data_IF_672037121058
#
_entry.id   IF_672037121058
#
_cell.length_a   1.000
_cell.length_b   1.000
_cell.length_c   1.000
_cell.angle_alpha   90.00
_cell.angle_beta   90.00
_cell.angle_gamma   90.00
#
_symmetry.space_group_name_H-M   'P 1'
#
loop_
_entity.id
_entity.type
_entity.pdbx_description
1 polymer ?
#
# COMPACT_ATOMS: atom_id res chain seq x y z
N UNK A 1 -11.67 18.60 -20.89
CA UNK A 1 -10.89 17.60 -22.04
C UNK A 1 -11.47 18.01 -23.18
N UNK A 2 -12.37 18.54 -23.71
CA UNK A 2 -13.01 19.31 -25.50
C UNK A 2 -11.67 19.51 -26.13
N UNK A 3 -10.96 20.69 -25.77
CA UNK A 3 -10.07 21.54 -25.90
C UNK A 3 -9.18 20.48 -26.94
N UNK A 4 -8.58 19.45 -26.38
CA UNK A 4 -7.59 18.70 -26.78
C UNK A 4 -8.09 18.12 -27.82
N UNK A 5 -9.04 17.93 -28.62
CA UNK A 5 -9.67 16.64 -29.04
C UNK A 5 -9.81 18.21 -30.48
N UNK A 6 -9.81 19.29 -30.11
CA UNK A 6 -10.00 19.76 -31.29
C UNK A 6 -8.44 20.45 -31.54
N UNK A 7 -7.41 20.81 -31.04
CA UNK A 7 -5.98 20.72 -31.02
C UNK A 7 -5.02 19.94 -31.60
N UNK A 8 -6.23 18.62 -31.55
CA UNK A 8 -5.09 17.55 -31.97
C UNK A 8 -5.51 17.85 -33.03
N UNK A 9 -7.15 18.11 -33.66
CA UNK A 9 -7.90 18.43 -35.01
C UNK A 9 -6.96 19.56 -36.15
N UNK A 10 -6.97 20.34 -35.36
CA UNK A 10 -5.93 21.52 -35.54
C UNK A 10 -4.66 21.72 -36.07
N UNK A 11 -3.47 20.58 -35.27
CA UNK A 11 -2.64 20.26 -35.36
C UNK A 11 -2.14 19.01 -36.82
N UNK A 12 -3.12 18.51 -36.70
CA UNK A 12 -3.58 17.67 -38.17
C UNK A 12 -4.11 17.93 -39.03
N UNK A 13 -4.46 19.29 -39.40
CA UNK A 13 -4.97 20.60 -40.06
C UNK A 13 -3.90 20.82 -41.43
N UNK A 14 -3.41 19.75 -41.64
CA UNK A 14 -2.07 20.44 -42.48
C UNK A 14 -1.38 19.58 -43.53
N UNK A 15 -0.59 19.76 -44.61
CA UNK A 15 -0.58 18.43 -45.51
C UNK A 15 0.47 17.50 -45.42
N UNK A 16 -0.19 16.49 -45.15
CA UNK A 16 0.60 15.08 -44.61
C UNK A 16 1.07 14.36 -45.94
N UNK A 17 2.75 14.53 -46.10
CA UNK A 17 3.65 14.42 -47.43
C UNK A 17 3.53 12.64 -47.49
N UNK A 18 3.58 11.94 -48.34
CA UNK A 18 3.50 10.44 -48.67
C UNK A 18 4.87 9.96 -47.69
N UNK A 19 5.93 10.47 -47.33
CA UNK A 19 7.03 10.06 -46.28
C UNK A 19 6.22 10.26 -44.69
N UNK A 20 6.03 10.99 -44.91
CA UNK A 20 5.59 11.65 -43.15
C UNK A 20 4.26 10.62 -43.21
N UNK A 21 3.49 10.21 -44.00
CA UNK A 21 2.23 9.07 -43.56
C UNK A 21 3.02 7.79 -43.50
N UNK A 22 3.80 7.37 -44.18
CA UNK A 22 4.79 6.18 -44.36
C UNK A 22 4.82 6.26 -42.59
N UNK A 23 6.17 6.92 -42.17
CA UNK A 23 6.28 7.24 -41.17
C UNK A 23 5.46 6.84 -39.95
N UNK A 24 4.32 7.93 -39.83
CA UNK A 24 3.18 7.31 -38.82
C UNK A 24 2.62 6.24 -38.56
N UNK A 25 2.71 5.73 -40.60
CA UNK A 25 2.11 3.84 -40.39
C UNK A 25 3.07 2.64 -39.36
N UNK A 26 4.02 3.06 -39.62
CA UNK A 26 5.40 2.76 -39.36
C UNK A 26 5.14 2.57 -37.23
N UNK A 27 5.11 3.74 -37.09
CA UNK A 27 5.07 4.29 -35.62
C UNK A 27 3.33 3.11 -35.48
N UNK A 28 2.44 3.50 -35.79
CA UNK A 28 1.27 2.70 -35.34
C UNK A 28 0.98 1.42 -35.54
N UNK A 29 2.00 0.92 -36.42
CA UNK A 29 2.20 -0.63 -36.36
C UNK A 29 2.65 -1.13 -35.33
N UNK A 30 3.93 -0.17 -35.21
CA UNK A 30 4.33 -0.86 -33.73
C UNK A 30 3.46 -0.76 -32.56
N UNK A 31 2.89 0.19 -32.46
CA UNK A 31 2.19 0.81 -30.73
C UNK A 31 0.63 -0.53 -31.03
N UNK A 32 0.37 -0.73 -32.29
CA UNK A 32 -0.21 -2.35 -32.59
C UNK A 32 -0.03 -2.95 -31.94
N UNK A 33 1.45 -3.45 -32.25
CA UNK A 33 1.83 -4.26 -31.76
C UNK A 33 2.45 -4.53 -30.34
N UNK A 34 2.95 -3.22 -29.75
CA UNK A 34 2.71 -2.98 -28.10
C UNK A 34 1.43 -3.39 -27.47
N UNK A 35 0.34 -2.90 -27.89
CA UNK A 35 -0.80 -3.30 -27.31
C UNK A 35 -1.19 -5.41 -27.35
N UNK A 36 -1.12 -5.29 -28.53
CA UNK A 36 -1.23 -6.63 -28.64
C UNK A 36 -0.60 -7.65 -27.53
N UNK A 37 1.43 -6.89 -27.59
CA UNK A 37 1.94 -7.84 -26.41
C UNK A 37 1.48 -7.82 -25.12
N UNK A 38 0.88 -6.66 -24.77
CA UNK A 38 0.31 -6.51 -23.60
C UNK A 38 -0.62 -6.90 -23.25
N UNK A 39 -1.93 -7.29 -24.39
CA UNK A 39 -3.04 -8.03 -23.70
C UNK A 39 -2.72 -9.11 -23.79
N UNK A 40 -1.60 -9.97 -24.83
CA UNK A 40 -0.92 -11.01 -24.26
C UNK A 40 -0.75 -11.79 -23.10
N UNK A 41 0.26 -10.58 -22.50
CA UNK A 41 0.53 -10.79 -21.06
C UNK A 41 -0.55 -10.71 -19.83
N UNK A 42 -1.23 -9.45 -20.41
CA UNK A 42 -2.68 -9.68 -19.05
C UNK A 42 -3.54 -11.04 -19.16
N UNK A 43 -3.42 -12.05 -20.37
CA UNK A 43 -4.21 -12.81 -20.55
C UNK A 43 -3.54 -13.91 -19.75
N UNK A 44 -2.38 -14.07 -19.40
CA UNK A 44 -1.58 -15.14 -19.05
C UNK A 44 -1.71 -15.02 -17.47
N UNK A 45 -0.87 -13.61 -17.13
CA UNK A 45 -1.33 -12.81 -15.75
C UNK A 45 -2.29 -13.71 -15.23
N UNK A 46 -3.27 -13.29 -15.76
CA UNK A 46 -5.25 -13.94 -15.24
C UNK A 46 -4.89 -14.94 -15.14
N UNK A 47 -4.28 -15.58 -16.18
CA UNK A 47 -4.22 -17.35 -16.44
C UNK A 47 -3.72 -18.40 -14.46
N UNK A 48 -2.20 -17.08 -14.41
CA UNK A 48 -1.17 -17.62 -13.62
C UNK A 48 -1.84 -17.34 -12.18
N UNK A 49 -3.22 -16.07 -12.33
CA UNK A 49 -3.76 -15.63 -10.93
C UNK A 49 -5.29 -16.88 -10.53
N UNK A 50 -5.53 -17.66 -11.49
CA UNK A 50 -6.62 -18.07 -11.72
C UNK A 50 -6.74 -19.40 -10.36
N UNK A 51 -5.84 -19.96 -9.72
CA UNK A 51 -5.53 -20.57 -8.57
C UNK A 51 -5.72 -20.13 -7.03
N UNK A 52 -5.68 -18.39 -7.44
CA UNK A 52 -5.78 -17.51 -5.90
C UNK A 52 -6.77 -16.81 -6.13
N UNK A 53 -7.95 -17.16 -6.99
CA UNK A 53 -9.16 -16.19 -7.30
C UNK A 53 -10.34 -16.03 -6.08
N UNK A 54 -9.68 -16.46 -4.88
CA UNK A 54 -10.35 -15.97 -3.20
C UNK A 54 -9.81 -15.23 -2.72
N UNK A 55 -8.25 -15.44 -2.46
CA UNK A 55 -7.97 -14.41 -2.32
C UNK A 55 -7.47 -13.16 -2.72
N UNK A 56 -7.15 -12.95 -4.37
CA UNK A 56 -7.58 -11.86 -5.21
C UNK A 56 -8.99 -11.18 -4.77
N UNK A 57 -9.68 -11.68 -4.78
CA UNK A 57 -11.28 -11.45 -4.57
C UNK A 57 -11.09 -10.83 -3.51
N UNK A 58 -10.49 -11.05 -2.11
CA UNK A 58 -10.47 -10.35 -0.41
C UNK A 58 -9.49 -9.31 -0.65
N UNK A 59 -8.50 -9.37 -1.24
CA UNK A 59 -7.41 -8.07 -1.34
C UNK A 59 -8.14 -7.29 -2.70
N UNK A 60 -8.52 -7.10 -3.40
CA UNK A 60 -9.58 -6.22 -4.31
C UNK A 60 -10.82 -5.83 -3.53
N UNK A 61 -10.74 -6.07 -2.59
CA UNK A 61 -11.76 -5.53 -1.44
C UNK A 61 -11.40 -4.35 -0.76
N UNK A 62 -10.66 -4.35 -0.41
CA UNK A 62 -9.57 -3.61 0.13
C UNK A 62 -9.52 -2.03 -0.52
N UNK A 63 -9.74 -0.91 0.99
CA UNK A 63 -10.30 0.36 0.08
C UNK A 63 -8.70 0.64 -1.05
N UNK A 64 -9.01 1.53 -1.79
CA UNK A 64 -7.60 1.93 -2.39
C UNK A 64 -7.61 1.02 -3.38
N UNK A 65 -7.64 -0.62 -3.51
CA UNK A 65 -7.58 -1.23 -4.52
C UNK A 65 -8.72 -1.41 -5.82
N UNK A 66 -8.06 -0.59 -6.51
CA UNK A 66 -9.27 -0.58 -8.14
C UNK A 66 -9.38 -0.83 -8.95
N UNK A 67 -8.04 -1.73 -9.61
CA UNK A 67 -7.61 -2.31 -10.57
C UNK A 67 -7.38 -3.81 -10.42
N UNK A 68 -8.29 -5.19 -10.66
CA UNK A 68 -7.95 -6.36 -10.65
C UNK A 68 -5.82 -6.82 -10.63
N UNK A 69 -5.45 -6.31 -11.21
CA UNK A 69 -4.15 -5.90 -11.66
C UNK A 69 -3.17 -5.42 -10.45
N UNK A 70 -3.63 -4.39 -9.45
CA UNK A 70 -3.18 -4.20 -8.51
C UNK A 70 -2.94 -5.46 -7.09
N UNK A 71 -4.66 -5.96 -7.15
CA UNK A 71 -4.45 -7.46 -5.93
C UNK A 71 -3.54 -8.32 -6.72
N UNK A 72 -3.55 -8.71 -7.75
CA UNK A 72 -2.43 -9.48 -8.19
C UNK A 72 -1.12 -9.33 -8.16
N UNK A 73 -0.97 -8.15 -8.45
CA UNK A 73 0.70 -7.77 -7.99
C UNK A 73 1.00 -7.47 -6.92
N UNK A 74 -0.10 -7.64 -5.28
CA UNK A 74 0.37 -7.85 -4.29
C UNK A 74 0.50 -9.10 -3.93
N UNK A 75 -0.19 -9.85 -4.49
CA UNK A 75 -0.23 -11.32 -4.03
C UNK A 75 1.13 -11.94 -5.19
N UNK A 76 1.49 -11.62 -6.25
CA UNK A 76 2.68 -12.02 -6.72
C UNK A 76 4.05 -11.51 -5.94
N UNK A 77 3.78 -10.03 -4.81
CA UNK A 77 4.47 -9.95 -4.49
C UNK A 77 5.31 -10.69 -2.87
N UNK A 78 4.17 -10.75 -2.10
CA UNK A 78 3.97 -11.37 -0.55
C UNK A 78 3.29 -12.48 -0.75
N UNK A 79 2.72 -13.35 -1.73
CA UNK A 79 2.20 -14.49 -1.67
C UNK A 79 0.84 -14.35 -0.82
N UNK A 80 0.10 -15.54 -0.54
CA UNK A 80 -0.76 -15.83 -0.10
C UNK A 80 -0.83 -16.54 1.46
N UNK A 81 0.83 -17.23 1.54
CA UNK A 81 0.03 -17.79 2.76
C UNK A 81 1.43 -16.85 3.58
N UNK A 82 0.38 -16.28 4.81
CA UNK A 82 0.91 -15.53 5.90
C UNK A 82 2.00 -15.97 6.92
N UNK A 83 1.96 -17.51 6.91
CA UNK A 83 2.71 -18.31 7.84
C UNK A 83 4.58 -17.65 7.71
N UNK A 84 4.67 -17.50 6.20
CA UNK A 84 6.02 -16.40 6.24
C UNK A 84 6.24 -15.50 6.78
N UNK A 85 5.33 -14.77 7.30
CA UNK A 85 5.47 -13.59 8.19
C UNK A 85 4.73 -13.88 9.50
N UNK A 86 5.63 -14.02 10.49
CA UNK A 86 5.30 -14.22 11.85
C UNK A 86 3.67 -13.47 12.70
N UNK A 87 4.19 -11.82 12.19
CA UNK A 87 2.92 -10.72 12.52
C UNK A 87 3.21 -9.54 11.26
N UNK A 88 2.06 -9.03 10.45
CA UNK A 88 1.82 -8.25 10.35
C UNK A 88 2.96 -7.00 10.09
N UNK A 89 3.74 -7.08 10.88
CA UNK A 89 4.72 -6.23 11.70
C UNK A 89 5.95 -6.02 10.17
N UNK A 90 6.61 -7.70 10.52
CA UNK A 90 7.59 -8.00 9.48
C UNK A 90 6.86 -8.22 8.22
N UNK A 91 5.60 -8.35 7.63
CA UNK A 91 5.78 -8.05 6.23
C UNK A 91 5.35 -6.53 5.87
N UNK A 92 5.34 -5.67 7.00
CA UNK A 92 5.45 -4.20 6.89
C UNK A 92 6.89 -3.93 6.47
N UNK A 93 7.64 -4.29 7.59
CA UNK A 93 9.01 -3.80 7.48
C UNK A 93 9.64 -4.74 6.05
N UNK A 94 9.56 -5.65 5.95
CA UNK A 94 10.19 -6.37 4.71
C UNK A 94 9.53 -5.51 3.44
N UNK A 95 8.33 -5.00 3.30
CA UNK A 95 7.55 -4.13 2.23
C UNK A 95 8.36 -3.23 2.31
N UNK A 96 9.19 -2.63 3.19
CA UNK A 96 9.71 -0.98 3.51
C UNK A 96 8.63 0.17 3.50
N UNK A 97 7.37 -0.32 3.89
CA UNK A 97 6.37 0.60 4.81
C UNK A 97 7.18 0.94 5.67
N UNK A 98 8.03 0.92 6.64
CA UNK A 98 8.40 1.25 7.95
C UNK A 98 9.55 2.24 7.79
N UNK A 99 9.44 2.81 9.18
CA UNK A 99 10.62 4.03 9.26
C UNK A 99 12.11 2.40 9.45
N UNK A 100 13.38 2.60 8.88
CA UNK A 100 14.17 1.63 9.60
C UNK A 100 15.00 2.35 11.21
N UNK A 101 15.50 0.82 11.50
CA UNK A 101 15.97 1.06 12.77
C UNK A 101 17.50 1.02 12.29
N UNK A 102 18.12 2.10 12.29
CA UNK A 102 19.67 2.95 12.25
C UNK A 102 20.33 2.98 13.65
N UNK A 103 20.86 1.44 14.22
CA UNK A 103 21.47 2.17 15.47
C UNK A 103 22.78 1.35 15.55
N UNK A 104 23.63 2.43 15.66
CA UNK A 104 25.24 1.66 15.79
C UNK A 104 25.65 2.17 17.39
N UNK A 105 26.24 1.29 17.80
CA UNK A 105 27.23 1.81 19.08
C UNK A 105 26.28 2.13 20.05
N UNK A 106 24.84 2.38 20.41
CA UNK A 106 23.81 2.42 21.06
C UNK A 106 23.13 4.11 20.61
N UNK A 107 24.36 4.86 19.88
CA UNK A 107 23.52 5.73 19.18
C UNK A 107 22.09 5.67 18.06
N UNK A 108 21.30 6.36 17.94
CA UNK A 108 20.55 6.30 16.93
C UNK A 108 20.36 7.30 15.92
N UNK A 109 20.20 7.01 14.55
CA UNK A 109 20.47 7.74 13.18
C UNK A 109 19.04 8.22 12.89
N UNK A 110 19.10 9.61 11.92
CA UNK A 110 18.25 9.69 11.72
C UNK A 110 17.19 8.36 10.72
N UNK A 111 16.27 8.38 11.25
CA UNK A 111 15.16 7.24 10.92
C UNK A 111 14.66 7.40 9.28
N UNK A 112 15.42 7.45 8.42
CA UNK A 112 14.57 7.39 6.54
C UNK A 112 13.41 6.21 6.48
N UNK A 113 12.67 6.18 5.85
CA UNK A 113 11.72 5.10 5.33
C UNK A 113 13.04 4.10 4.80
N UNK A 114 12.38 2.77 4.74
CA UNK A 114 13.12 1.93 3.74
C UNK A 114 12.99 1.83 2.43
N UNK A 115 14.16 1.53 1.76
CA UNK A 115 14.45 1.18 0.19
C UNK A 115 13.93 0.30 0.41
N UNK A 116 13.85 -0.80 0.55
CA UNK A 116 12.95 -2.35 0.51
C UNK A 116 11.41 -1.67 -0.22
N UNK A 117 10.93 -3.58 -0.80
CA UNK A 117 9.78 -3.22 -1.51
C UNK A 117 9.69 -2.66 -2.65
N UNK A 118 10.83 -2.96 -3.71
CA UNK A 118 11.03 -1.88 -4.93
C UNK A 118 9.85 -1.51 -5.32
N UNK A 119 9.16 -2.85 -6.11
CA UNK A 119 7.53 -2.78 -6.81
C UNK A 119 6.35 -2.36 -5.50
N UNK A 120 6.27 -3.32 -4.63
CA UNK A 120 5.14 -3.13 -3.79
C UNK A 120 4.98 -2.04 -3.30
N UNK A 121 6.20 -1.18 -2.80
CA UNK A 121 5.83 -0.11 -1.79
C UNK A 121 5.23 1.18 -2.74
N UNK A 122 5.76 1.69 -3.90
CA UNK A 122 4.88 2.60 -4.74
C UNK A 122 3.19 2.10 -5.48
N UNK A 123 3.22 0.67 -5.59
CA UNK A 123 2.07 0.26 -5.52
C UNK A 123 0.95 0.38 -4.31
N UNK A 124 1.34 0.18 -3.26
CA UNK A 124 0.84 0.47 -2.30
C UNK A 124 0.46 2.26 -1.85
N UNK A 125 1.34 2.92 -1.84
CA UNK A 125 1.23 4.32 -1.92
C UNK A 125 0.62 5.12 -3.68
N UNK A 126 0.55 4.57 -4.24
CA UNK A 126 -0.63 4.97 -5.23
C UNK A 126 -2.35 4.55 -4.47
N UNK A 127 -2.32 3.13 -4.39
CA UNK A 127 -3.38 2.67 -3.86
C UNK A 127 -3.99 3.80 -2.33
N UNK A 128 -2.59 3.80 -1.52
CA UNK A 128 -2.97 4.81 -0.77
C UNK A 128 -4.25 6.43 -1.10
N UNK A 129 -2.87 7.07 -2.11
CA UNK A 129 -3.04 7.83 -2.75
C UNK A 129 -4.54 8.21 -3.37
N UNK A 130 -5.03 6.66 -3.89
CA UNK A 130 -6.28 6.78 -4.23
C UNK A 130 -7.51 6.79 -3.13
N UNK A 131 -7.43 5.56 -2.54
CA UNK A 131 -8.21 6.13 -1.16
C UNK A 131 -8.39 7.42 0.05
N UNK A 132 -7.75 8.30 0.13
CA UNK A 132 -7.39 9.57 0.80
C UNK A 132 -8.31 10.56 0.11
N UNK A 133 -8.61 9.63 -1.62
CA UNK A 133 -9.43 10.93 -2.36
C UNK A 133 -10.80 11.08 -2.20
N UNK A 134 -10.94 9.44 -2.05
CA UNK A 134 -12.51 9.42 -1.78
C UNK A 134 -12.95 9.51 -0.14
N UNK A 135 -14.72 9.76 -0.57
CA UNK A 135 -15.45 9.92 0.48
C UNK A 135 -15.81 8.56 1.47
N UNK A 136 -15.54 7.25 0.76
CA UNK A 136 -16.41 6.49 0.69
C UNK A 136 -15.54 5.39 2.14
N UNK A 137 -14.74 5.99 2.49
CA UNK A 137 -13.84 5.69 3.70
C UNK A 137 -13.14 6.42 4.65
N UNK A 138 -14.00 6.97 4.97
CA UNK A 138 -13.81 7.78 6.45
C UNK A 138 -12.93 7.27 7.33
N UNK A 139 -12.57 6.44 7.89
CA UNK A 139 -11.84 6.13 8.62
C UNK A 139 -10.69 5.73 8.53
N UNK A 140 -10.24 6.08 7.34
CA UNK A 140 -8.99 5.90 6.29
C UNK A 140 -8.59 7.41 6.28
N UNK A 141 -9.66 7.99 6.15
CA UNK A 141 -9.46 9.47 5.03
C UNK A 141 -9.42 10.43 6.74
N UNK A 142 -10.06 9.96 7.62
CA UNK A 142 -10.16 10.77 8.94
C UNK A 142 -8.17 10.33 9.57
N UNK A 143 -7.81 9.23 9.60
CA UNK A 143 -6.88 8.92 10.24
C UNK A 143 -5.44 9.40 9.18
N UNK A 144 -5.84 9.55 7.87
CA UNK A 144 -4.68 10.16 6.93
C UNK A 144 -4.98 12.17 7.44
N UNK A 145 -6.06 12.66 7.33
CA UNK A 145 -5.72 13.96 8.03
C UNK A 145 -5.33 14.27 9.11
N UNK A 146 -5.06 13.48 10.46
CA UNK A 146 -4.95 13.45 11.47
C UNK A 146 -3.29 13.10 11.62
N UNK A 147 -2.48 12.63 10.79
CA UNK A 147 -1.17 12.21 10.39
C UNK A 147 -0.74 13.64 10.14
N UNK A 148 -1.63 13.85 8.56
CA UNK A 148 -0.76 15.04 7.68
C UNK A 148 -1.00 16.03 8.69
N UNK A 149 -1.85 17.02 9.63
CA UNK A 149 -1.53 17.72 10.09
C UNK A 149 -0.39 17.73 10.70
N UNK A 150 -0.03 17.40 11.13
CA UNK A 150 1.01 17.05 12.09
C UNK A 150 2.52 16.56 11.20
N UNK A 151 2.42 15.73 10.63
CA UNK A 151 3.33 15.50 9.94
C UNK A 151 3.72 15.23 8.59
N UNK A 152 3.23 15.98 7.72
CA UNK A 152 2.86 16.38 6.12
C UNK A 152 2.36 15.13 5.51
N UNK A 153 2.04 15.51 3.92
CA UNK A 153 1.70 14.16 3.20
C UNK A 153 1.60 13.16 3.16
N UNK A 154 3.39 13.19 2.70
CA UNK A 154 4.40 12.23 2.76
C UNK A 154 4.37 11.05 3.61
N UNK A 155 4.40 11.71 4.97
CA UNK A 155 4.57 10.93 6.09
C UNK A 155 3.11 10.06 6.12
N UNK A 156 2.12 10.62 6.02
CA UNK A 156 0.30 10.37 6.34
C UNK A 156 0.55 9.13 4.84
N UNK A 157 0.78 9.29 3.51
CA UNK A 157 0.82 8.35 2.53
C UNK A 157 1.08 7.19 3.06
N UNK A 158 2.24 7.38 3.70
CA UNK A 158 3.19 6.35 3.93
C UNK A 158 2.21 5.13 5.50
N UNK A 159 2.20 5.90 5.98
CA UNK A 159 1.52 5.16 7.45
C UNK A 159 -0.20 4.99 6.78
N UNK A 160 -0.69 5.19 5.76
CA UNK A 160 -1.84 4.95 5.11
C UNK A 160 -1.55 3.47 4.34
N UNK A 161 -0.11 3.28 3.68
CA UNK A 161 0.20 2.09 2.96
C UNK A 161 0.56 0.99 3.93
N UNK A 162 1.47 1.58 5.32
CA UNK A 162 1.28 0.59 6.20
C UNK A 162 -0.37 0.15 6.90
N UNK A 163 -0.78 0.78 6.84
CA UNK A 163 -1.98 0.81 7.62
C UNK A 163 -3.07 -0.55 6.39
N UNK A 164 -2.89 -0.48 5.13
CA UNK A 164 -3.42 -1.18 4.01
C UNK A 164 -3.05 -2.48 3.91
N UNK A 165 -1.72 -2.55 3.70
CA UNK A 165 -0.68 -3.81 4.11
C UNK A 165 -1.51 -4.84 5.46
N UNK A 166 -1.38 -3.83 6.46
CA UNK A 166 -1.89 -4.08 7.36
C UNK A 166 -2.60 -5.22 7.78
N UNK A 167 -4.02 -4.75 6.87
CA UNK A 167 -5.09 -5.13 6.56
C UNK A 167 -5.07 -6.18 5.96
N UNK A 168 -4.35 -6.54 4.57
CA UNK A 168 -3.91 -7.41 3.78
C UNK A 168 -3.57 -8.69 4.82
N UNK A 169 -2.55 -8.32 5.56
CA UNK A 169 -2.46 -9.79 5.91
C UNK A 169 -2.83 -10.43 6.68
N UNK A 170 -3.67 -9.36 7.53
CA UNK A 170 -4.80 -9.98 8.08
C UNK A 170 -6.23 -10.70 7.52
N UNK A 171 -6.72 -10.23 6.40
CA UNK A 171 -7.40 -10.73 5.54
C UNK A 171 -7.06 -11.88 4.88
N UNK A 172 -6.00 -12.05 4.63
CA UNK A 172 -4.97 -13.27 4.16
C UNK A 172 -5.00 -14.06 4.99
N UNK A 173 -4.40 -14.15 6.24
CA UNK A 173 -4.35 -14.91 7.03
C UNK A 173 -5.88 -15.40 7.22
N UNK A 174 -7.09 -14.91 7.93
CA UNK A 174 -8.07 -14.79 8.03
C UNK A 174 -9.04 -16.03 7.48
N UNK A 175 -8.71 -15.02 5.90
CA UNK A 175 -9.88 -15.19 4.94
C UNK A 175 -10.87 -14.97 5.08
N UNK A 176 -11.14 -13.40 5.99
CA UNK A 176 -12.44 -12.39 6.08
C UNK A 176 -12.02 -11.52 5.14
N UNK A 177 -13.03 -10.67 4.57
CA UNK A 177 -13.47 -9.54 3.72
C UNK A 177 -12.50 -8.52 4.94
N UNK A 178 -12.37 -7.15 4.13
CA UNK A 178 -12.51 -6.31 4.33
C UNK A 178 -13.39 -5.59 5.56
N UNK A 179 -13.21 -5.39 6.80
CA UNK A 179 -14.38 -4.34 7.67
C UNK A 179 -13.72 -3.10 8.50
N UNK A 180 -14.13 -2.05 7.79
CA UNK A 180 -14.39 -0.99 8.07
C UNK A 180 -14.28 -0.26 9.60
N UNK A 181 -15.19 -1.42 9.82
CA UNK A 181 -15.72 -1.24 11.82
C UNK A 181 -14.82 -1.55 12.57
N UNK A 182 -13.93 -1.99 12.32
CA UNK A 182 -12.53 -2.66 13.06
C UNK A 182 -11.99 -1.52 13.30
N UNK A 183 -11.90 -0.47 12.73
CA UNK A 183 -10.97 0.69 12.47
C UNK A 183 -11.79 1.95 13.41
N UNK A 184 -12.92 2.30 13.36
CA UNK A 184 -14.37 2.95 14.21
C UNK A 184 -13.96 3.18 15.63
N UNK A 185 -14.24 1.43 15.35
CA UNK A 185 -13.65 1.28 17.15
C UNK A 185 -12.39 1.54 17.38
N UNK A 186 -12.10 2.62 18.25
CA UNK A 186 -11.12 3.31 19.09
C UNK A 186 -10.97 1.82 19.79
N UNK A 187 -10.07 1.19 20.47
CA UNK A 187 -10.23 0.89 21.39
C UNK A 187 -10.26 1.63 22.72
N UNK A 188 -11.24 1.67 23.55
CA UNK A 188 -11.38 3.36 24.60
C UNK A 188 -10.26 2.72 25.35
N UNK A 189 -9.09 4.53 25.65
CA UNK A 189 -8.07 4.25 26.07
C UNK A 189 -8.58 3.65 27.46
N UNK A 190 -7.81 2.40 28.14
CA UNK A 190 -9.09 1.62 29.51
C UNK A 190 -9.01 2.81 30.70
N UNK A 191 -9.94 3.48 31.08
CA UNK A 191 -10.01 4.76 32.08
C UNK A 191 -8.99 4.51 33.38
N UNK A 192 -8.50 3.50 33.72
CA UNK A 192 -7.72 3.12 34.57
C UNK A 192 -7.12 1.82 33.44
N UNK A 193 -5.91 1.62 33.80
CA UNK A 193 -4.59 0.94 33.73
C UNK A 193 -4.19 -0.15 34.39
N UNK A 194 -5.04 -0.75 34.99
CA UNK A 194 -4.55 -1.97 36.07
C UNK A 194 -3.41 -2.69 35.20
N UNK A 195 -2.34 -2.28 36.52
CA UNK A 195 -0.66 -2.80 36.56
C UNK A 195 -1.12 -4.01 38.40
N UNK A 196 -0.82 -5.06 37.53
CA UNK A 196 -0.40 -6.09 38.60
C UNK A 196 1.07 -5.64 39.64
N UNK A 197 1.17 -5.93 40.91
CA UNK A 197 2.34 -5.76 41.57
C UNK A 197 3.37 -6.09 40.85
N UNK A 198 3.74 -7.29 40.41
CA UNK A 198 4.50 -7.88 39.79
C UNK A 198 5.20 -6.99 38.33
N UNK A 199 3.87 -6.72 37.91
CA UNK A 199 4.68 -6.27 36.59
C UNK A 199 4.90 -4.71 37.02
N UNK A 200 4.40 -4.05 37.78
CA UNK A 200 5.05 -2.66 38.31
C UNK A 200 6.25 -2.77 39.19
N UNK A 201 6.63 -3.95 39.90
CA UNK A 201 7.90 -4.10 40.25
C UNK A 201 9.16 -4.28 38.97
N UNK A 202 8.32 -5.31 37.87
CA UNK A 202 9.21 -5.25 36.25
C UNK A 202 9.38 -4.14 35.66
N UNK A 203 8.27 -2.96 35.89
CA UNK A 203 8.95 -1.65 34.74
C UNK A 203 9.26 -0.90 36.01
N UNK A 204 9.38 -0.98 37.01
CA UNK A 204 10.42 -0.01 37.85
C UNK A 204 11.84 -0.25 37.90
N UNK A 205 12.06 -2.07 37.91
CA UNK A 205 13.46 -2.01 37.76
C UNK A 205 13.70 -2.03 36.24
N UNK A 206 13.01 -2.41 35.34
CA UNK A 206 13.40 -1.87 33.76
C UNK A 206 13.62 -0.53 33.38
N UNK A 207 13.09 0.22 35.00
CA UNK A 207 13.86 1.92 34.72
C UNK A 207 15.17 1.93 35.43
N UNK A 208 15.31 0.79 36.39
CA UNK A 208 16.49 0.87 37.16
C UNK A 208 16.61 0.98 39.04
N UNK A 209 15.09 1.31 39.17
CA UNK A 209 14.71 1.23 40.49
C UNK A 209 15.03 -0.13 41.12
N UNK A 210 15.85 0.18 42.55
CA UNK A 210 15.30 -1.00 43.64
C UNK A 210 14.15 -0.56 44.39
N UNK A 211 13.17 -1.56 44.20
CA UNK A 211 11.50 -2.00 45.30
C UNK A 211 12.68 -2.10 46.20
N UNK A 212 12.12 -1.62 47.45
CA UNK A 212 12.72 -1.80 48.67
C UNK A 212 11.26 -1.82 49.46
N UNK A 213 10.86 -3.33 50.21
CA UNK A 213 9.51 -3.44 51.31
C UNK A 213 10.00 -2.83 52.36
N UNK A 214 9.05 -1.42 52.32
CA UNK A 214 9.18 -1.18 53.83
C UNK A 214 8.38 -1.56 55.41
#
# INVERSE_FOLDING_TARGET
MLHKVDDIRLALDGMITPEQRQKMNIILQHYDGLEKCKSNLESLILSLSEPYAKERTLVFAVPGIKNPFSAIAIISEIGVDMSVFPTAKHLCSWAGVTPQNNESAGKKHSVRISRAGVYIKPLLVQCANAVVKSDKHPEIKGRYLSIKKRRGHKRAIIAIARMLLTAIYHILKKGEPYNPELYKKAEPIPASREITVEQAILIARRHGYSVVKD
#
